data_IF_310536018718
#
_entry.id   IF_310536018718
#
_cell.length_a   1.000
_cell.length_b   1.000
_cell.length_c   1.000
_cell.angle_alpha   90.00
_cell.angle_beta   90.00
_cell.angle_gamma   90.00
#
_symmetry.space_group_name_H-M   'P 1'
#
loop_
_entity.id
_entity.type
_entity.pdbx_description
1 polymer ?
#
# COMPACT_ATOMS: atom_id res chain seq x y z
N UNK A 1 8.87 -2.45 19.36
CA UNK A 1 7.53 -1.32 19.48
C UNK A 1 8.12 -0.26 18.50
N UNK A 2 7.43 0.10 17.71
CA UNK A 2 8.13 0.53 16.05
C UNK A 2 8.35 2.27 16.53
N UNK A 3 9.82 2.52 16.52
CA UNK A 3 10.00 3.78 16.73
C UNK A 3 9.39 5.29 15.63
N UNK A 4 8.19 5.89 15.61
CA UNK A 4 7.96 7.07 14.74
C UNK A 4 8.38 7.51 13.80
N UNK A 5 9.85 7.93 14.55
CA UNK A 5 11.24 8.78 14.09
C UNK A 5 11.98 7.88 13.39
N UNK A 6 11.79 6.67 12.93
CA UNK A 6 12.59 5.81 11.95
C UNK A 6 11.48 5.37 10.85
N UNK A 7 10.02 5.67 10.55
CA UNK A 7 9.11 5.75 9.90
C UNK A 7 9.33 7.23 8.69
N UNK A 8 9.33 6.12 7.38
CA UNK A 8 9.75 7.24 6.29
C UNK A 8 8.66 6.92 5.15
N UNK A 9 7.85 7.62 4.53
CA UNK A 9 7.25 8.02 2.91
C UNK A 9 7.98 8.49 2.21
N UNK A 10 7.86 6.78 1.35
CA UNK A 10 8.41 7.14 -0.11
C UNK A 10 7.42 6.77 -1.51
N UNK A 11 7.33 7.44 -2.23
CA UNK A 11 6.57 7.16 -3.59
C UNK A 11 6.35 5.76 -3.95
N UNK A 12 5.16 5.34 -4.27
CA UNK A 12 5.34 4.23 -4.37
C UNK A 12 5.49 3.85 -6.15
N UNK A 13 6.95 2.65 -6.41
CA UNK A 13 7.23 2.87 -7.65
C UNK A 13 6.72 1.74 -8.19
N UNK A 14 6.86 1.59 -9.88
CA UNK A 14 6.56 0.29 -10.60
C UNK A 14 7.29 -0.91 -9.89
N UNK A 15 8.25 -1.04 -9.42
CA UNK A 15 8.81 -2.17 -8.68
C UNK A 15 8.08 -2.43 -7.60
N UNK A 16 7.12 -1.33 -6.59
CA UNK A 16 5.99 -2.12 -5.74
C UNK A 16 4.44 -2.38 -6.17
N UNK A 17 4.06 -2.30 -7.59
CA UNK A 17 2.52 -2.57 -7.27
C UNK A 17 2.75 -3.87 -7.26
N UNK A 18 3.96 -4.71 -7.95
CA UNK A 18 2.97 -6.94 -7.44
C UNK A 18 3.01 -6.57 -5.87
N UNK A 19 4.13 -5.81 -5.28
CA UNK A 19 4.11 -6.27 -3.70
C UNK A 19 2.84 -5.69 -3.13
N UNK A 20 2.01 -4.44 -3.39
CA UNK A 20 0.61 -3.83 -3.29
C UNK A 20 -0.59 -4.66 -3.44
N UNK A 21 -0.52 -5.44 -4.85
CA UNK A 21 -1.42 -6.61 -5.39
C UNK A 21 -1.62 -7.45 -4.18
N UNK A 22 -0.30 -7.86 -3.87
CA UNK A 22 -0.28 -9.09 -2.86
C UNK A 22 -0.55 -9.09 -1.39
N UNK A 23 -0.13 -7.40 -1.04
CA UNK A 23 -0.71 -7.08 -0.03
C UNK A 23 -2.44 -7.33 0.18
N UNK A 24 -2.61 -6.42 -0.87
CA UNK A 24 -4.62 -6.83 -1.36
C UNK A 24 -5.29 -8.07 -1.24
N UNK A 25 -4.47 -8.75 -0.89
CA UNK A 25 -4.76 -10.53 -1.13
C UNK A 25 -4.94 -10.76 0.03
N UNK A 26 -4.54 -10.08 1.13
CA UNK A 26 -4.14 -10.33 2.76
C UNK A 26 -5.88 -9.90 3.00
N UNK A 27 -6.07 -11.00 3.89
CA UNK A 27 -8.03 -10.52 4.54
C UNK A 27 -8.21 -9.55 4.87
N UNK A 28 -7.38 -9.19 5.94
CA UNK A 28 -7.47 -7.84 6.85
C UNK A 28 -7.26 -6.66 6.01
N UNK A 29 -6.64 -6.71 4.74
CA UNK A 29 -6.43 -5.53 4.08
C UNK A 29 -7.45 -5.64 3.06
N UNK A 30 -8.23 -6.74 2.90
CA UNK A 30 -8.82 -6.83 1.47
C UNK A 30 -10.22 -6.22 1.97
N UNK A 31 -10.61 -6.51 3.73
CA UNK A 31 -11.77 -6.35 3.93
C UNK A 31 -11.93 -4.94 4.46
N UNK A 32 -10.79 -4.07 4.33
CA UNK A 32 -10.27 -2.86 4.96
C UNK A 32 -10.34 -1.89 3.73
N UNK A 33 -9.62 -2.17 2.40
CA UNK A 33 -10.11 -1.53 1.29
C UNK A 33 -10.75 -2.03 0.16
N UNK A 34 -11.50 -3.10 0.31
CA UNK A 34 -12.02 -3.77 -0.98
C UNK A 34 -13.33 -4.31 -0.24
N UNK A 35 -13.94 -3.47 0.24
CA UNK A 35 -15.45 -4.30 0.54
C UNK A 35 -16.14 -4.50 -0.40
N UNK A 36 -16.15 -3.65 -1.51
CA UNK A 36 -16.82 -4.38 -2.61
C UNK A 36 -16.30 -4.66 -3.43
N UNK A 37 -15.67 -5.64 -3.08
CA UNK A 37 -15.48 -7.17 -3.60
C UNK A 37 -14.14 -6.73 -4.60
N UNK A 38 -13.82 -8.00 -5.63
CA UNK A 38 -12.67 -7.74 -7.04
C UNK A 38 -12.68 -6.49 -7.74
N UNK A 39 -13.99 -6.34 -8.33
CA UNK A 39 -14.12 -4.66 -8.95
C UNK A 39 -13.12 -3.80 -7.90
N UNK A 40 -13.40 -3.27 -6.73
CA UNK A 40 -13.19 -2.29 -5.91
C UNK A 40 -11.08 -2.70 -5.78
N UNK A 41 -10.82 -4.00 -6.46
CA UNK A 41 -9.25 -4.49 -5.52
C UNK A 41 -8.29 -3.95 -7.38
N UNK A 42 -9.46 -4.52 -8.27
CA UNK A 42 -9.07 -4.20 -9.81
C UNK A 42 -9.26 -2.91 -10.02
N UNK A 43 -9.95 -1.90 -9.15
CA UNK A 43 -9.73 -0.19 -9.32
C UNK A 43 -8.51 0.36 -8.60
N UNK A 44 -8.37 -0.39 -7.66
CA UNK A 44 -7.03 0.02 -6.41
C UNK A 44 -5.78 0.01 -7.63
N UNK A 45 -6.12 -1.34 -8.50
CA UNK A 45 -4.51 -1.69 -9.12
C UNK A 45 -4.29 -0.91 -10.56
N UNK A 46 -5.32 -0.13 -10.69
CA UNK A 46 -5.68 0.88 -12.09
C UNK A 46 -5.37 2.18 -12.09
N UNK A 47 -5.22 1.99 -10.21
CA UNK A 47 -4.85 3.79 -9.90
C UNK A 47 -3.65 3.89 -9.41
N UNK A 48 -2.97 2.82 -9.36
CA UNK A 48 -1.66 2.83 -8.56
C UNK A 48 -0.35 2.87 -10.67
N UNK A 49 -1.09 1.63 -11.43
CA UNK A 49 -0.94 1.90 -12.46
C UNK A 49 -0.92 2.68 -13.92
N UNK A 50 -1.46 3.85 -13.14
CA UNK A 50 -2.10 4.80 -13.83
C UNK A 50 -1.69 6.05 -13.27
N UNK A 51 -0.52 6.00 -11.84
CA UNK A 51 -0.77 7.21 -11.12
C UNK A 51 -0.06 8.40 -11.66
N UNK A 52 0.66 8.49 -12.75
CA UNK A 52 1.86 8.91 -13.41
C UNK A 52 0.95 9.91 -14.69
N UNK A 53 -0.40 9.15 -14.89
CA UNK A 53 -1.66 9.63 -16.03
C UNK A 53 -2.70 10.03 -15.60
N UNK A 54 -3.39 9.40 -15.94
CA UNK A 54 -4.71 10.01 -15.60
C UNK A 54 -5.10 9.97 -13.77
N UNK A 55 -4.42 9.76 -13.29
CA UNK A 55 -4.22 9.49 -11.44
C UNK A 55 -3.60 10.28 -10.96
N UNK A 56 -2.25 11.20 -11.82
CA UNK A 56 -1.44 12.05 -11.05
C UNK A 56 -1.90 13.17 -10.03
N UNK A 57 -2.80 13.00 -9.81
CA UNK A 57 -3.59 14.11 -8.78
C UNK A 57 -3.55 13.29 -7.26
N UNK A 58 -3.26 12.24 -7.31
CA UNK A 58 -3.20 11.25 -6.32
C UNK A 58 -2.36 11.11 -5.98
N UNK A 59 -1.52 10.77 -4.65
CA UNK A 59 -0.13 10.85 -4.43
C UNK A 59 0.20 9.08 -3.45
N UNK A 60 0.45 8.29 -3.82
CA UNK A 60 0.78 6.95 -3.10
C UNK A 60 1.90 6.57 -2.11
N UNK A 61 2.37 6.52 -1.29
CA UNK A 61 3.29 6.15 -0.75
C UNK A 61 3.52 5.09 0.03
N UNK A 62 4.63 4.18 -0.23
CA UNK A 62 4.75 3.34 0.49
C UNK A 62 5.68 3.45 1.74
N UNK A 63 5.02 2.79 3.20
CA UNK A 63 5.60 3.28 4.52
C UNK A 63 6.70 2.46 4.75
N UNK A 64 7.82 3.37 4.84
CA UNK A 64 8.57 2.11 5.45
C UNK A 64 9.55 2.25 6.96
N UNK A 65 10.32 1.19 7.47
CA UNK A 65 10.34 1.19 8.65
C UNK A 65 11.73 0.67 8.84
N UNK A 66 13.08 1.27 9.02
CA UNK A 66 14.48 0.65 9.01
C UNK A 66 14.63 0.38 7.46
N UNK A 67 14.30 0.76 6.30
CA UNK A 67 14.38 -0.21 4.85
C UNK A 67 12.99 -1.09 4.79
N UNK A 68 12.78 -1.16 5.80
CA UNK A 68 11.54 -2.53 5.49
C UNK A 68 10.17 -2.07 5.23
N UNK A 69 9.39 -2.92 3.74
CA UNK A 69 8.09 -1.77 3.45
C UNK A 69 7.25 -2.24 4.56
N UNK A 70 6.61 -1.99 5.08
CA UNK A 70 5.55 -2.48 6.81
C UNK A 70 4.08 -1.65 6.15
N UNK A 71 3.74 -0.81 4.88
CA UNK A 71 2.21 -0.20 4.63
C UNK A 71 2.25 0.48 3.37
N UNK A 72 1.33 0.85 3.23
CA UNK A 72 0.83 1.25 2.51
C UNK A 72 -0.09 2.99 3.03
N UNK A 73 0.22 4.34 2.34
CA UNK A 73 -0.51 5.52 2.62
C UNK A 73 -1.46 6.01 1.33
N UNK A 74 -2.64 6.26 1.26
CA UNK A 74 -2.81 7.65 0.31
C UNK A 74 -4.01 8.38 1.30
N UNK A 75 -3.16 10.04 1.25
CA UNK A 75 -4.61 10.56 2.42
C UNK A 75 -4.46 9.99 3.20
N UNK A 76 -5.58 10.25 4.29
CA UNK A 76 -6.38 9.10 5.32
C UNK A 76 -5.88 7.74 5.03
N UNK A 77 -6.34 7.00 3.89
CA UNK A 77 -6.31 5.97 3.81
C UNK A 77 -4.93 4.87 4.38
N UNK A 78 -4.83 4.29 5.02
CA UNK A 78 -3.46 3.91 5.70
C UNK A 78 -3.51 2.68 6.10
N UNK A 79 -2.41 1.60 5.65
CA UNK A 79 -2.69 0.21 6.14
C UNK A 79 -1.32 -0.30 6.79
N UNK A 80 -1.19 -1.00 7.64
CA UNK A 80 0.23 -1.34 8.16
C UNK A 80 -0.43 -3.16 8.14
N UNK A 81 1.25 -3.59 7.66
CA UNK A 81 1.06 -5.38 8.00
C UNK A 81 0.94 -5.89 9.34
N UNK A 82 0.47 -6.90 9.51
CA UNK A 82 0.19 -7.24 10.73
C UNK A 82 1.54 -8.28 11.10
N UNK A 83 1.93 -8.87 9.92
CA UNK A 83 2.36 -10.28 9.90
C UNK A 83 3.80 -9.40 9.43
N UNK A 84 4.52 -8.55 9.90
CA UNK A 84 5.77 -8.28 9.50
C UNK A 84 7.23 -9.00 9.91
N UNK A 85 6.84 -10.11 10.81
CA UNK A 85 8.25 -11.30 11.17
C UNK A 85 8.21 -12.12 9.96
N UNK A 86 6.29 -12.31 9.49
CA UNK A 86 6.65 -13.28 8.13
C UNK A 86 7.15 -12.53 6.85
N UNK A 87 6.77 -11.23 6.51
CA UNK A 87 7.30 -10.46 5.84
C UNK A 87 8.82 -10.15 5.54
N UNK A 88 9.44 -10.15 6.60
CA UNK A 88 10.79 -10.13 6.85
C UNK A 88 11.37 -10.91 5.79
#
# INVERSE_FOLDING_TARGET
MIDKDEIVLKPLLDEDIPLFDRWLSKDYIYKWLCPDGEEQREAWLDEVNNRNGKYDFIRHFIVYYRDKKIGYCLFADCFFLKDLEEEG
#
